data_IF_909345553996
#
_entry.id   IF_909345553996
#
_cell.length_a   1.000
_cell.length_b   1.000
_cell.length_c   1.000
_cell.angle_alpha   90.00
_cell.angle_beta   90.00
_cell.angle_gamma   90.00
#
_symmetry.space_group_name_H-M   'P 1'
#
loop_
_entity.id
_entity.type
_entity.pdbx_description
1 polymer ?
#
# COMPACT_ATOMS: atom_id res chain seq x y z
N UNK A 1 -27.09 7.12 5.07
CA UNK A 1 -28.02 5.99 5.08
C UNK A 1 -29.30 5.37 5.26
N UNK A 2 -30.12 5.64 4.12
CA UNK A 2 -31.43 5.72 4.57
C UNK A 2 -31.60 4.13 4.67
N UNK A 3 -32.22 3.19 5.44
CA UNK A 3 -32.29 1.94 5.13
C UNK A 3 -34.23 2.30 5.60
N UNK A 4 -34.34 2.03 4.16
CA UNK A 4 -35.89 1.58 3.70
C UNK A 4 -36.32 0.47 3.76
N UNK A 5 -36.72 -0.13 5.25
CA UNK A 5 -37.44 -1.34 5.55
C UNK A 5 -38.75 -1.58 4.88
N UNK A 6 -38.34 -1.89 3.55
CA UNK A 6 -40.23 -2.38 3.09
C UNK A 6 -40.56 -3.69 3.45
N UNK A 7 -41.33 -3.67 4.59
CA UNK A 7 -41.81 -4.89 5.27
C UNK A 7 -43.16 -4.83 4.40
N UNK A 8 -43.27 -6.66 3.53
CA UNK A 8 -44.13 -7.03 3.04
C UNK A 8 -45.50 -7.42 3.77
N UNK A 9 -46.10 -6.18 3.16
CA UNK A 9 -47.80 -6.18 4.05
C UNK A 9 -48.31 -7.58 3.48
N UNK A 10 -47.51 -9.23 4.56
CA UNK A 10 -48.20 -10.64 4.21
C UNK A 10 -49.89 -10.05 5.87
N UNK A 11 -50.47 -9.74 5.33
CA UNK A 11 -51.77 -10.34 5.98
C UNK A 11 -51.58 -11.19 7.02
N UNK A 12 -51.29 -10.74 8.25
CA UNK A 12 -51.38 -11.92 9.96
C UNK A 12 -52.85 -11.71 9.86
N UNK A 13 -53.65 -12.95 9.69
CA UNK A 13 -54.93 -13.23 10.14
C UNK A 13 -54.79 -14.18 11.38
N UNK A 14 -55.84 -13.19 12.45
CA UNK A 14 -56.13 -14.21 13.87
C UNK A 14 -55.77 -13.20 14.66
N UNK A 15 -56.66 -12.25 15.48
CA UNK A 15 -56.67 -12.06 16.82
C UNK A 15 -58.27 -11.66 16.56
N UNK A 16 -58.95 -12.61 16.61
CA UNK A 16 -60.61 -12.48 17.46
C UNK A 16 -61.03 -14.01 18.42
N UNK A 17 -60.29 -14.14 18.84
CA UNK A 17 -60.76 -15.82 19.56
C UNK A 17 -61.17 -15.13 20.96
N UNK A 18 -62.36 -15.02 21.45
CA UNK A 18 -62.70 -14.66 22.61
C UNK A 18 -63.92 -13.73 23.25
N UNK A 19 -65.23 -13.93 22.18
CA UNK A 19 -66.64 -13.74 22.23
C UNK A 19 -67.35 -15.31 22.42
N UNK A 20 -68.03 -14.92 23.51
CA UNK A 20 -68.53 -15.79 24.26
C UNK A 20 -70.14 -16.15 23.34
N UNK A 21 -69.91 -17.35 23.07
CA UNK A 21 -72.02 -17.49 22.05
C UNK A 21 -73.12 -17.87 23.08
N UNK A 22 -73.96 -16.62 22.66
CA UNK A 22 -75.05 -16.26 23.28
C UNK A 22 -76.21 -17.22 22.34
N UNK A 23 -76.48 -18.05 22.58
CA UNK A 23 -77.37 -19.19 21.52
C UNK A 23 -78.86 -18.32 21.51
N UNK A 24 -78.96 -17.89 20.31
CA UNK A 24 -79.99 -17.07 20.00
C UNK A 24 -80.95 -18.42 18.83
N UNK A 25 -81.47 -19.25 19.16
CA UNK A 25 -82.33 -19.80 18.24
C UNK A 25 -83.12 -18.83 17.78
N UNK A 26 -82.19 -18.59 16.46
CA UNK A 26 -83.54 -17.59 15.57
C UNK A 26 -83.40 -18.56 14.42
N UNK A 27 -84.70 -18.82 14.26
CA UNK A 27 -85.62 -19.81 12.93
C UNK A 27 -84.68 -19.53 11.38
N UNK A 28 -85.05 -21.50 11.61
CA UNK A 28 -85.39 -22.00 10.48
C UNK A 28 -85.69 -21.36 9.15
N UNK A 29 -85.36 -20.40 8.62
CA UNK A 29 -85.67 -19.70 7.17
C UNK A 29 -84.01 -18.97 6.99
N UNK A 30 -82.94 -19.12 7.34
CA UNK A 30 -81.53 -18.87 6.74
C UNK A 30 -81.03 -19.51 6.08
N UNK A 31 -82.10 -20.59 5.08
CA UNK A 31 -80.92 -21.63 4.27
C UNK A 31 -81.36 -20.91 2.96
N UNK A 32 -81.92 -19.41 2.76
CA UNK A 32 -82.16 -19.08 1.27
C UNK A 32 -81.29 -17.67 1.32
N UNK A 33 -80.64 -17.31 2.00
CA UNK A 33 -80.44 -15.64 2.18
C UNK A 33 -78.61 -16.21 2.40
N UNK A 34 -78.10 -17.00 2.26
CA UNK A 34 -76.28 -17.13 1.93
C UNK A 34 -76.37 -18.03 0.63
N UNK A 35 -76.70 -17.20 -0.19
CA UNK A 35 -75.93 -17.05 -1.64
C UNK A 35 -74.71 -16.66 -1.29
N UNK A 36 -73.73 -17.64 -1.40
CA UNK A 36 -72.35 -17.26 -1.33
C UNK A 36 -72.17 -16.56 -2.66
N UNK A 37 -71.77 -14.77 -2.33
CA UNK A 37 -71.55 -14.20 -3.63
C UNK A 37 -70.05 -14.95 -4.01
N UNK A 38 -69.65 -15.41 -5.40
CA UNK A 38 -68.35 -15.86 -5.43
C UNK A 38 -67.26 -14.97 -5.08
N UNK A 39 -66.83 -14.66 -4.24
CA UNK A 39 -65.66 -13.51 -3.95
C UNK A 39 -64.41 -14.24 -4.70
N UNK A 40 -64.16 -15.26 -4.91
CA UNK A 40 -63.06 -15.98 -5.88
C UNK A 40 -62.68 -15.48 -7.26
N UNK A 41 -63.92 -14.67 -8.13
CA UNK A 41 -63.97 -13.87 -9.24
C UNK A 41 -63.52 -12.59 -9.18
N UNK A 42 -63.65 -11.82 -8.28
CA UNK A 42 -63.17 -10.09 -8.13
C UNK A 42 -61.88 -10.33 -7.72
N UNK A 43 -61.25 -11.21 -6.98
CA UNK A 43 -59.69 -10.78 -6.42
C UNK A 43 -58.78 -11.13 -7.75
N UNK A 44 -59.12 -11.38 -8.83
CA UNK A 44 -57.77 -11.72 -9.84
C UNK A 44 -57.73 -10.29 -11.06
N UNK A 45 -59.00 -9.26 -10.93
CA UNK A 45 -58.76 -8.18 -11.61
C UNK A 45 -58.07 -7.16 -10.70
N UNK A 46 -58.11 -7.27 -9.20
CA UNK A 46 -57.48 -6.25 -8.87
C UNK A 46 -56.02 -6.56 -8.62
N UNK A 47 -55.03 -8.03 -8.23
CA UNK A 47 -54.42 -8.24 -8.90
C UNK A 47 -53.42 -7.70 -9.99
N UNK A 48 -54.10 -8.21 -11.26
CA UNK A 48 -54.09 -7.70 -12.57
C UNK A 48 -53.81 -6.29 -12.34
N UNK A 49 -54.15 -5.37 -12.28
CA UNK A 49 -54.11 -4.17 -12.09
C UNK A 49 -53.18 -3.71 -11.16
N UNK A 50 -53.38 -3.88 -9.64
CA UNK A 50 -52.16 -3.65 -8.91
C UNK A 50 -50.36 -3.85 -9.33
N UNK A 51 -50.37 -5.14 -10.12
CA UNK A 51 -49.16 -5.70 -10.63
C UNK A 51 -48.81 -5.13 -12.27
N UNK A 52 -49.80 -4.65 -12.69
CA UNK A 52 -49.56 -3.26 -14.06
C UNK A 52 -48.87 -2.30 -13.06
N UNK A 53 -49.46 -1.38 -12.43
CA UNK A 53 -49.00 0.06 -12.10
C UNK A 53 -47.09 -0.58 -10.79
N UNK A 54 -47.39 -1.57 -10.05
CA UNK A 54 -46.16 -2.26 -9.35
C UNK A 54 -45.01 -2.43 -9.93
N UNK A 55 -45.03 -3.10 -11.09
CA UNK A 55 -43.75 -3.67 -11.88
C UNK A 55 -42.85 -2.35 -12.32
N UNK A 56 -43.69 -1.48 -13.40
CA UNK A 56 -42.76 -0.60 -13.75
C UNK A 56 -42.20 0.42 -12.75
N UNK A 57 -42.61 0.63 -11.49
CA UNK A 57 -42.60 1.21 -10.45
C UNK A 57 -41.17 0.74 -9.60
N UNK A 58 -41.41 -0.95 -9.71
CA UNK A 58 -40.18 -1.48 -9.20
C UNK A 58 -38.73 -1.85 -9.86
N UNK A 59 -38.91 -1.60 -11.11
CA UNK A 59 -38.16 -1.67 -12.20
C UNK A 59 -37.64 0.03 -11.70
N UNK A 60 -38.15 1.22 -11.98
CA UNK A 60 -37.80 2.19 -12.07
C UNK A 60 -36.92 2.36 -10.53
N UNK A 61 -37.11 2.09 -9.47
CA UNK A 61 -36.47 1.75 -8.32
C UNK A 61 -35.29 1.07 -8.26
N UNK A 62 -35.68 -0.02 -8.82
CA UNK A 62 -34.54 -1.11 -9.34
C UNK A 62 -33.12 -0.15 -10.15
N UNK A 63 -33.32 0.27 -10.83
CA UNK A 63 -32.39 0.91 -12.12
C UNK A 63 -31.68 2.25 -11.06
N UNK A 64 -32.35 3.34 -10.50
CA UNK A 64 -32.06 4.17 -9.78
C UNK A 64 -31.03 3.59 -8.26
N UNK A 65 -31.45 2.63 -8.09
CA UNK A 65 -30.41 1.88 -7.09
C UNK A 65 -29.07 1.51 -7.82
N UNK A 66 -29.57 0.99 -8.37
CA UNK A 66 -28.23 0.28 -9.62
C UNK A 66 -27.63 1.40 -10.24
N UNK A 67 -27.99 2.49 -10.41
CA UNK A 67 -27.14 3.47 -11.22
C UNK A 67 -26.63 4.32 -9.83
N UNK A 68 -26.71 4.74 -9.02
CA UNK A 68 -26.59 4.92 -6.92
C UNK A 68 -25.16 4.43 -6.63
N UNK A 69 -25.57 2.71 -7.36
CA UNK A 69 -24.19 1.96 -7.35
C UNK A 69 -22.94 2.15 -7.69
N UNK A 70 -23.49 2.02 -8.82
CA UNK A 70 -22.36 2.34 -9.82
C UNK A 70 -21.48 3.25 -9.83
N UNK A 71 -22.31 4.81 -9.49
CA UNK A 71 -21.62 5.65 -9.43
C UNK A 71 -20.98 6.02 -7.98
N UNK A 72 -20.90 5.26 -6.76
CA UNK A 72 -20.35 5.59 -5.81
C UNK A 72 -19.48 4.15 -5.79
N UNK A 73 -19.57 3.30 -6.49
CA UNK A 73 -18.27 2.09 -6.98
C UNK A 73 -17.01 3.29 -8.08
N UNK A 74 -17.64 4.01 -8.59
CA UNK A 74 -16.71 4.29 -9.92
C UNK A 74 -15.84 5.37 -8.94
N UNK A 75 -16.56 6.63 -8.37
CA UNK A 75 -16.20 7.41 -7.34
C UNK A 75 -15.08 6.89 -6.53
N UNK A 76 -15.46 5.63 -5.54
CA UNK A 76 -14.14 5.27 -4.66
C UNK A 76 -13.30 4.42 -5.42
N UNK A 77 -13.45 4.20 -6.61
CA UNK A 77 -11.83 3.81 -7.30
C UNK A 77 -11.51 4.80 -7.83
N UNK A 78 -12.02 5.98 -8.26
CA UNK A 78 -10.89 7.25 -8.83
C UNK A 78 -10.23 7.90 -7.34
N UNK A 79 -10.68 7.52 -6.11
CA UNK A 79 -10.16 8.15 -5.14
C UNK A 79 -8.90 7.39 -4.49
N UNK A 80 -8.91 6.05 -4.09
CA UNK A 80 -7.96 4.93 -4.36
C UNK A 80 -7.42 5.03 -5.18
N UNK A 81 -7.27 5.71 -7.12
CA UNK A 81 -5.99 5.80 -7.21
C UNK A 81 -5.69 6.95 -7.06
N UNK A 82 -6.37 8.20 -7.43
CA UNK A 82 -5.74 9.03 -6.54
C UNK A 82 -4.59 9.33 -5.20
N UNK A 83 -4.69 8.59 -4.33
CA UNK A 83 -4.44 8.32 -3.19
C UNK A 83 -2.67 7.57 -3.60
N UNK A 84 -3.22 6.58 -3.80
CA UNK A 84 -2.02 5.61 -4.55
C UNK A 84 -0.99 6.02 -5.30
N UNK A 85 -1.63 7.27 -6.23
CA UNK A 85 -0.73 8.31 -7.22
C UNK A 85 -0.16 8.92 -5.74
N UNK A 86 -0.55 9.37 -4.54
CA UNK A 86 0.26 10.73 -4.04
C UNK A 86 0.98 9.72 -3.37
N UNK A 87 1.14 8.36 -3.01
CA UNK A 87 1.79 7.50 -1.96
C UNK A 87 2.98 7.20 -2.94
N UNK A 88 3.01 7.46 -3.81
CA UNK A 88 3.98 6.51 -5.38
C UNK A 88 4.98 8.08 -5.16
N UNK A 89 4.21 9.22 -5.49
CA UNK A 89 4.97 10.49 -5.96
C UNK A 89 5.40 11.25 -4.61
N UNK A 90 5.23 10.97 -3.12
CA UNK A 90 5.89 10.90 -2.01
C UNK A 90 7.14 10.15 -1.85
N UNK A 91 7.01 9.15 -2.60
CA UNK A 91 8.22 7.94 -2.08
C UNK A 91 9.42 7.88 -3.30
N UNK A 92 9.04 8.80 -3.89
CA UNK A 92 10.15 9.13 -5.15
C UNK A 92 10.54 9.96 -4.79
N UNK A 93 9.84 11.24 -4.51
CA UNK A 93 10.55 12.37 -3.72
C UNK A 93 11.46 12.08 -2.57
N UNK A 94 10.70 11.34 -1.70
CA UNK A 94 11.52 10.54 -0.73
C UNK A 94 12.87 9.93 -1.26
N UNK A 95 13.17 8.89 -2.14
CA UNK A 95 14.58 8.33 -2.94
C UNK A 95 14.64 8.85 -3.25
N UNK A 96 14.48 10.19 -4.07
CA UNK A 96 15.47 11.01 -5.14
C UNK A 96 16.40 12.03 -3.51
N UNK A 97 15.63 12.32 -2.57
CA UNK A 97 16.09 13.02 -1.72
C UNK A 97 17.64 12.74 -1.03
N UNK A 98 16.97 10.82 -0.63
CA UNK A 98 18.21 10.11 -0.74
C UNK A 98 19.41 9.94 -1.44
N UNK A 99 19.06 9.95 -2.71
CA UNK A 99 19.95 9.46 -3.52
C UNK A 99 21.12 11.08 -3.74
N UNK A 100 20.52 12.19 -3.81
CA UNK A 100 20.96 13.62 -3.08
C UNK A 100 21.73 13.54 -2.34
N UNK A 101 21.44 12.95 -0.97
CA UNK A 101 22.17 12.82 0.06
C UNK A 101 23.59 11.78 -0.11
N UNK A 102 23.22 10.82 -1.04
CA UNK A 102 24.50 9.86 -0.87
C UNK A 102 25.13 10.21 -2.00
N UNK A 103 25.24 11.06 -3.05
CA UNK A 103 25.99 11.71 -3.76
C UNK A 103 26.53 12.58 -3.25
N UNK A 104 26.28 13.29 -2.54
CA UNK A 104 27.37 14.07 -1.80
C UNK A 104 27.98 13.89 -0.44
N UNK A 105 27.45 12.78 -0.02
CA UNK A 105 28.15 11.96 1.08
C UNK A 105 29.50 11.74 0.00
N UNK A 106 29.20 10.99 -0.69
CA UNK A 106 30.34 9.96 -1.59
C UNK A 106 31.32 11.06 -2.13
N UNK A 107 30.70 12.42 -2.58
CA UNK A 107 31.86 13.25 -3.08
C UNK A 107 32.43 14.00 -1.74
N UNK A 108 31.86 14.32 -0.95
CA UNK A 108 32.12 14.75 0.42
C UNK A 108 33.82 13.44 1.03
N UNK A 109 33.51 12.34 1.07
CA UNK A 109 34.22 10.89 0.80
C UNK A 109 35.55 11.27 0.16
N UNK A 110 35.16 11.75 -0.77
CA UNK A 110 36.36 11.75 -2.31
C UNK A 110 37.33 13.10 -1.75
N UNK A 111 36.49 13.82 -1.14
CA UNK A 111 37.14 15.37 -0.91
C UNK A 111 37.91 15.48 0.40
N UNK A 112 38.02 14.00 0.94
CA UNK A 112 39.25 14.01 1.97
C UNK A 112 40.35 13.94 2.06
N UNK A 113 41.15 14.70 2.51
CA UNK A 113 42.49 15.01 2.24
C UNK A 113 43.07 13.78 2.47
N UNK A 114 43.37 13.30 3.32
CA UNK A 114 44.21 11.85 3.36
C UNK A 114 43.81 10.97 2.00
N UNK A 115 42.50 10.74 1.75
CA UNK A 115 42.54 9.68 1.13
C UNK A 115 42.85 10.09 -0.18
N UNK A 116 43.20 11.54 -1.04
CA UNK A 116 43.83 12.33 -2.20
C UNK A 116 45.20 12.21 -1.98
N UNK A 117 45.65 12.12 -0.22
CA UNK A 117 47.29 11.98 -0.47
C UNK A 117 47.61 10.62 -0.49
N UNK A 118 46.42 9.91 0.46
CA UNK A 118 46.80 8.47 0.01
C UNK A 118 46.91 7.91 -1.67
N UNK A 119 46.44 8.17 -2.60
CA UNK A 119 46.10 8.25 -3.99
C UNK A 119 47.31 8.96 -4.57
N UNK A 120 47.84 9.99 -4.27
CA UNK A 120 48.64 10.62 -5.01
C UNK A 120 49.95 10.29 -4.66
N UNK A 121 50.18 9.60 -3.35
CA UNK A 121 51.38 8.94 -3.09
C UNK A 121 51.62 7.69 -3.74
N UNK A 122 50.64 6.87 -4.49
CA UNK A 122 50.52 5.78 -5.44
C UNK A 122 51.12 6.05 -6.42
N UNK A 123 50.63 7.44 -7.00
CA UNK A 123 51.09 7.78 -8.15
C UNK A 123 52.17 7.85 -8.68
N UNK A 124 52.96 8.76 -7.85
CA UNK A 124 54.59 9.04 -7.85
C UNK A 124 55.41 8.03 -7.62
N UNK A 125 54.50 6.54 -6.88
CA UNK A 125 55.66 5.34 -6.90
C UNK A 125 55.81 4.55 -7.90
N UNK A 126 54.69 4.74 -8.75
CA UNK A 126 54.41 4.29 -10.30
C UNK A 126 55.29 4.78 -11.59
N UNK A 127 56.29 5.71 -11.07
CA UNK A 127 56.84 6.21 -12.17
C UNK A 127 58.23 6.21 -12.23
N UNK A 128 58.72 4.95 -11.82
CA UNK A 128 60.07 4.79 -11.70
C UNK A 128 60.60 4.07 -13.30
N UNK A 129 61.52 5.03 -13.86
CA UNK A 129 61.44 4.57 -15.44
C UNK A 129 62.40 3.26 -15.49
N UNK A 130 61.40 2.43 -16.26
CA UNK A 130 61.82 1.41 -17.07
C UNK A 130 62.89 1.81 -17.68
N UNK A 131 64.43 1.73 -17.33
CA UNK A 131 65.61 1.88 -17.77
C UNK A 131 66.86 1.64 -17.74
N UNK A 132 66.52 0.45 -16.45
CA UNK A 132 68.42 -0.21 -16.46
C UNK A 132 67.72 -1.91 -16.17
N UNK A 133 68.30 -2.72 -17.27
CA UNK A 133 67.96 -3.71 -16.86
C UNK A 133 69.56 -4.23 -16.16
N UNK A 134 68.85 -5.00 -14.31
CA UNK A 134 70.02 -5.94 -13.47
C UNK A 134 69.32 -6.57 -12.77
N UNK A 135 69.18 -7.59 -13.27
CA UNK A 135 69.08 -8.75 -12.61
C UNK A 135 68.96 -8.61 -11.06
N UNK A 136 68.18 -8.76 -10.05
CA UNK A 136 68.48 -9.30 -8.97
C UNK A 136 67.01 -9.38 -8.01
N UNK A 137 66.81 -10.09 -7.24
CA UNK A 137 65.70 -10.89 -6.36
C UNK A 137 64.56 -10.23 -6.30
N UNK A 138 63.67 -10.59 -6.74
CA UNK A 138 62.13 -10.73 -6.57
C UNK A 138 61.43 -10.67 -5.48
N UNK A 139 61.23 -10.41 -4.10
CA UNK A 139 60.59 -10.02 -3.33
C UNK A 139 60.52 -9.63 -2.23
N UNK A 140 59.01 -8.87 -1.69
CA UNK A 140 59.54 -7.53 -1.07
C UNK A 140 60.03 -6.35 -0.92
N UNK A 141 59.46 -5.82 -1.36
CA UNK A 141 58.96 -3.92 -1.55
C UNK A 141 58.07 -3.51 -2.02
N UNK A 142 56.81 -4.65 -1.78
CA UNK A 142 55.55 -3.68 -1.75
C UNK A 142 55.20 -2.89 -0.73
N UNK A 143 56.01 -1.70 -0.77
CA UNK A 143 54.90 -0.84 -0.68
C UNK A 143 55.03 -0.84 1.26
N UNK A 144 56.10 -0.06 2.10
CA UNK A 144 55.59 0.29 3.35
C UNK A 144 55.48 1.74 3.08
N UNK A 145 53.51 1.55 3.16
CA UNK A 145 52.89 3.02 3.17
C UNK A 145 52.97 3.21 4.43
N UNK A 146 53.18 3.94 5.41
CA UNK A 146 53.23 4.12 7.00
C UNK A 146 52.12 3.39 7.30
N UNK A 147 51.93 2.60 8.28
CA UNK A 147 51.00 1.98 8.72
C UNK A 147 50.38 3.35 9.55
N UNK A 148 50.60 3.90 9.81
CA UNK A 148 49.89 5.30 10.20
C UNK A 148 48.91 6.11 9.79
N UNK A 149 48.94 6.46 8.33
CA UNK A 149 48.54 6.81 7.41
C UNK A 149 46.71 6.04 6.81
N UNK A 150 47.01 4.55 7.60
CA UNK A 150 45.85 3.85 6.69
C UNK A 150 45.03 3.46 8.39
N UNK A 151 45.52 4.12 9.11
CA UNK A 151 44.73 4.00 10.77
C UNK A 151 43.95 5.58 10.84
N UNK A 152 44.48 6.83 10.30
CA UNK A 152 44.07 7.68 10.24
C UNK A 152 43.10 8.33 8.92
N UNK A 153 42.96 6.94 7.68
CA UNK A 153 41.99 6.90 6.75
C UNK A 153 40.86 6.45 7.58
N UNK A 154 41.45 4.79 8.38
CA UNK A 154 40.16 4.40 8.85
C UNK A 154 39.42 4.95 9.75
N UNK A 155 40.04 5.79 11.01
CA UNK A 155 39.45 6.41 11.69
C UNK A 155 38.11 7.83 11.36
N UNK A 156 38.63 7.94 10.11
CA UNK A 156 38.08 9.34 9.42
C UNK A 156 36.48 8.27 8.49
N UNK A 157 36.85 7.19 7.99
CA UNK A 157 35.86 6.77 7.53
C UNK A 157 35.16 5.98 8.79
N UNK A 158 34.74 5.78 9.81
CA UNK A 158 34.50 5.21 10.84
C UNK A 158 33.93 6.49 11.65
N UNK A 159 34.14 7.71 11.97
CA UNK A 159 33.56 9.19 12.09
C UNK A 159 32.63 9.62 11.31
N UNK A 160 32.85 9.04 9.71
CA UNK A 160 31.93 9.60 9.04
C UNK A 160 30.76 8.77 9.00
N UNK A 161 31.01 7.25 8.56
CA UNK A 161 30.09 5.87 9.27
C UNK A 161 29.00 6.39 10.45
N UNK A 162 29.77 6.91 11.23
CA UNK A 162 28.97 7.23 12.39
C UNK A 162 27.96 8.26 13.06
N UNK A 163 28.75 9.42 12.35
CA UNK A 163 27.84 10.56 11.60
C UNK A 163 26.68 10.31 10.97
N UNK A 164 26.78 9.82 10.18
CA UNK A 164 25.93 9.52 9.42
C UNK A 164 24.98 8.21 9.21
N UNK A 165 25.07 7.37 9.81
CA UNK A 165 24.00 6.50 10.47
C UNK A 165 23.41 5.34 9.53
N UNK A 166 23.52 6.11 7.78
CA UNK A 166 22.66 5.15 7.14
C UNK A 166 23.55 4.23 6.81
N UNK A 167 25.11 3.55 6.74
CA UNK A 167 25.93 3.48 6.40
C UNK A 167 26.26 2.09 7.04
N UNK A 168 25.51 0.33 6.11
CA UNK A 168 25.92 -0.64 7.18
C UNK A 168 27.80 -0.81 6.89
N UNK A 169 28.13 -0.10 6.08
CA UNK A 169 29.64 -0.55 5.49
C UNK A 169 29.97 0.35 4.65
N UNK A 170 31.30 0.68 4.94
CA UNK A 170 31.87 1.62 4.18
C UNK A 170 33.35 0.73 3.61
N UNK A 171 33.70 0.94 2.24
CA UNK A 171 34.77 -0.12 1.62
C UNK A 171 35.63 0.94 1.33
N UNK A 172 37.09 0.85 1.69
CA UNK A 172 37.80 1.40 0.50
C UNK A 172 38.50 0.23 -0.47
N UNK A 173 38.23 0.08 -1.78
CA UNK A 173 38.77 -0.56 -3.22
C UNK A 173 39.95 -0.07 -3.64
N UNK A 174 40.64 -1.02 -4.20
CA UNK A 174 41.68 -0.24 -4.89
C UNK A 174 41.52 -0.41 -6.63
N UNK A 175 42.80 -0.01 -7.17
CA UNK A 175 41.80 0.32 -8.76
C UNK A 175 41.85 -1.66 -9.28
N UNK A 176 42.20 -2.33 -8.92
CA UNK A 176 42.04 -4.01 -9.17
C UNK A 176 41.07 -4.41 -8.46
N UNK A 177 39.60 -3.37 -7.77
CA UNK A 177 39.07 -4.12 -6.68
C UNK A 177 39.30 -5.14 -5.33
N UNK A 178 40.63 -4.77 -4.95
CA UNK A 178 40.45 -5.44 -3.93
C UNK A 178 40.09 -4.89 -3.14
N UNK A 179 39.47 -5.43 -1.68
CA UNK A 179 39.33 -4.56 -0.32
C UNK A 179 40.73 -3.87 0.24
N UNK A 180 41.28 -2.40 0.31
CA UNK A 180 42.01 -2.11 1.63
C UNK A 180 41.76 -1.97 3.00
N UNK A 181 40.25 -1.66 2.83
CA UNK A 181 40.17 -1.06 4.33
C UNK A 181 38.15 -1.26 4.21
N UNK A 182 38.37 -1.60 5.34
CA UNK A 182 36.66 -1.83 5.93
C UNK A 182 36.50 -1.64 7.09
N UNK A 183 35.48 -0.58 7.06
CA UNK A 183 34.36 -0.42 8.39
C UNK A 183 33.05 -0.59 7.77
N UNK A 184 32.82 -1.58 9.08
CA UNK A 184 32.01 -2.12 9.12
C UNK A 184 30.74 -1.66 10.77
N UNK A 185 29.74 -1.34 10.20
CA UNK A 185 28.94 -0.48 11.25
C UNK A 185 27.56 -1.28 12.05
N UNK A 186 27.66 -2.25 13.06
CA UNK A 186 26.84 -2.87 13.49
C UNK A 186 26.18 -2.10 14.70
N UNK A 187 25.40 -1.69 15.23
CA UNK A 187 24.59 -1.16 16.33
C UNK A 187 25.32 -0.36 16.82
N UNK A 188 25.74 0.84 16.41
CA UNK A 188 25.92 1.68 17.19
C UNK A 188 27.63 1.87 17.71
N UNK A 189 28.20 0.43 17.22
CA UNK A 189 30.14 0.28 17.45
C UNK A 189 30.38 -0.09 16.05
N UNK A 190 31.97 0.93 16.29
CA UNK A 190 32.53 0.89 14.56
C UNK A 190 33.85 0.12 15.16
#
# INVERSE_FOLDING_TARGET
MICIIFAPFFGGKKIFDSVVPRKIQLNQDRDKILKVIPLRQHYGEITKQFALIFFPISILIGAVLVNSYYREVGSRKKFIKIEEKRVVEVKKILINNSFVSLILDVQNLAKLPYLKEYFDGRKNSSQIPHSHLGYLDGRKNSSQIPHSHLEHIEEQLVAFAKYQQLYYQVLLLDTTGQEIIRVSYENGEA
#
